data_IF_538853084382
#
_entry.id   IF_538853084382
#
_cell.length_a   1.000
_cell.length_b   1.000
_cell.length_c   1.000
_cell.angle_alpha   90.00
_cell.angle_beta   90.00
_cell.angle_gamma   90.00
#
_symmetry.space_group_name_H-M   'P 1'
#
loop_
_entity.id
_entity.type
_entity.pdbx_description
1 polymer ?
#
# COMPACT_ATOMS: atom_id res chain seq x y z
N UNK A 1 4.25 6.64 11.41
CA UNK A 1 4.78 6.98 9.99
C UNK A 1 6.40 7.00 10.71
N UNK A 2 7.11 6.43 9.41
CA UNK A 2 8.36 6.78 9.49
C UNK A 2 8.72 8.53 9.08
N UNK A 3 9.63 8.64 9.67
CA UNK A 3 9.84 10.22 10.16
C UNK A 3 10.43 10.79 8.79
N UNK A 4 11.23 9.89 8.27
CA UNK A 4 11.49 10.87 6.68
C UNK A 4 10.32 10.92 5.95
N UNK A 5 9.59 10.06 5.68
CA UNK A 5 8.19 9.84 4.73
C UNK A 5 7.35 11.09 5.51
N UNK A 6 6.96 11.62 6.62
CA UNK A 6 6.59 12.88 7.46
C UNK A 6 6.87 13.90 7.26
N UNK A 7 8.53 13.97 7.27
CA UNK A 7 9.34 15.38 6.65
C UNK A 7 9.32 15.30 5.47
N UNK A 8 9.39 14.49 4.65
CA UNK A 8 9.60 14.71 2.85
C UNK A 8 8.35 15.42 2.73
N UNK A 9 6.87 14.66 2.84
CA UNK A 9 5.52 15.10 2.58
C UNK A 9 5.79 16.51 2.65
N UNK A 10 5.85 16.56 4.19
CA UNK A 10 5.41 18.03 4.95
C UNK A 10 6.50 19.16 3.99
N UNK A 11 8.03 18.57 3.93
CA UNK A 11 8.47 19.55 3.14
C UNK A 11 8.49 20.19 2.09
N UNK A 12 7.61 18.92 1.24
CA UNK A 12 7.63 18.94 -0.47
C UNK A 12 6.28 19.90 -0.73
N UNK A 13 5.45 19.97 0.17
CA UNK A 13 3.83 20.85 0.47
C UNK A 13 4.70 22.25 0.81
N UNK A 14 5.30 22.33 2.02
CA UNK A 14 5.73 23.37 2.49
C UNK A 14 6.55 24.49 1.49
N UNK A 15 7.33 23.81 0.68
CA UNK A 15 8.02 24.63 -0.22
C UNK A 15 7.31 24.80 -1.82
N UNK A 16 5.87 24.23 -2.13
CA UNK A 16 5.47 24.36 -3.25
C UNK A 16 4.29 25.56 -2.42
N UNK A 17 3.76 25.50 -1.69
CA UNK A 17 3.14 26.94 -0.83
C UNK A 17 4.11 27.93 -0.62
N UNK A 18 5.35 27.64 -0.23
CA UNK A 18 6.03 29.11 -0.10
C UNK A 18 6.33 29.52 -1.25
N UNK A 19 6.55 29.06 -2.73
CA UNK A 19 6.58 29.84 -3.97
C UNK A 19 5.42 30.37 -4.60
N UNK A 20 4.35 29.36 -4.18
CA UNK A 20 3.08 30.23 -4.45
C UNK A 20 2.62 31.45 -4.02
N UNK A 21 3.07 31.57 -2.11
CA UNK A 21 2.86 32.94 -1.76
C UNK A 21 3.91 33.82 -2.37
N UNK A 22 5.14 33.33 -2.41
CA UNK A 22 6.25 34.39 -2.90
C UNK A 22 5.80 34.88 -4.41
N UNK A 23 5.01 34.00 -5.26
CA UNK A 23 4.64 34.11 -6.52
C UNK A 23 3.54 35.10 -6.90
N UNK A 24 2.60 35.81 -5.67
CA UNK A 24 1.18 36.63 -5.05
C UNK A 24 -0.15 35.77 -4.58
N UNK A 25 0.25 34.74 -3.94
CA UNK A 25 -0.63 34.32 -3.46
C UNK A 25 -1.32 32.53 -3.88
N UNK A 26 -1.93 32.09 -3.23
CA UNK A 26 -2.13 30.65 -3.34
C UNK A 26 -3.79 31.22 -4.09
N UNK A 27 -4.36 32.24 -3.86
CA UNK A 27 -5.74 32.06 -4.99
C UNK A 27 -6.18 31.88 -5.94
N UNK A 28 -4.97 32.45 -7.10
CA UNK A 28 -4.69 31.80 -8.37
C UNK A 28 -5.24 30.75 -9.20
N UNK A 29 -4.35 29.89 -8.00
CA UNK A 29 -4.13 28.78 -8.14
C UNK A 29 -5.44 27.42 -8.03
N UNK A 30 -6.09 28.41 -7.48
CA UNK A 30 -7.13 27.29 -7.22
C UNK A 30 -8.15 27.53 -8.46
N UNK A 31 -8.48 26.55 -9.03
CA UNK A 31 -9.66 26.63 -10.05
C UNK A 31 -10.34 25.13 -10.17
N UNK A 32 -11.47 25.53 -10.63
CA UNK A 32 -12.74 24.20 -10.12
C UNK A 32 -12.58 23.79 -11.69
N UNK A 33 -12.05 23.93 -12.89
CA UNK A 33 -12.13 23.67 -13.83
C UNK A 33 -10.71 22.59 -13.76
N UNK A 34 -9.99 23.00 -13.30
CA UNK A 34 -8.52 22.25 -13.38
C UNK A 34 -8.63 21.06 -12.08
N UNK A 35 -8.96 21.66 -11.30
CA UNK A 35 -9.87 20.43 -10.16
C UNK A 35 -10.09 19.48 -10.70
N UNK A 36 -11.61 19.68 -12.04
CA UNK A 36 -12.25 18.64 -12.93
C UNK A 36 -11.91 17.82 -13.25
N UNK A 37 -10.70 18.47 -14.12
CA UNK A 37 -10.15 17.76 -15.11
C UNK A 37 -8.58 17.04 -14.57
N UNK A 38 -8.05 16.97 -13.12
CA UNK A 38 -7.04 16.32 -13.22
C UNK A 38 -7.45 15.71 -12.16
N UNK A 39 -8.11 16.01 -11.15
CA UNK A 39 -8.31 14.83 -9.99
C UNK A 39 -9.89 13.94 -10.53
N UNK A 40 -10.91 14.66 -11.19
CA UNK A 40 -11.69 13.94 -11.33
C UNK A 40 -11.38 12.64 -13.00
N UNK A 41 -10.79 13.35 -13.80
CA UNK A 41 -10.02 12.63 -15.11
C UNK A 41 -9.16 11.68 -14.29
N UNK A 42 -8.30 11.92 -13.47
CA UNK A 42 -7.44 10.74 -13.05
C UNK A 42 -7.83 9.53 -12.20
N UNK A 43 -9.27 9.99 -11.25
CA UNK A 43 -9.82 9.48 -10.47
C UNK A 43 -10.75 7.87 -11.78
N UNK A 44 -11.31 8.18 -12.40
CA UNK A 44 -11.64 7.43 -13.73
C UNK A 44 -11.33 6.89 -14.63
N UNK A 45 -9.41 7.30 -15.21
CA UNK A 45 -8.99 6.92 -15.60
C UNK A 45 -8.39 5.74 -15.01
N UNK A 46 -7.96 5.63 -13.70
CA UNK A 46 -7.45 4.76 -12.79
C UNK A 46 -8.23 3.88 -12.50
N UNK A 47 -9.49 3.97 -12.18
CA UNK A 47 -10.93 3.39 -12.59
C UNK A 47 -11.26 2.47 -13.37
N UNK A 48 -10.74 2.83 -14.69
CA UNK A 48 -11.12 2.61 -15.91
C UNK A 48 -9.79 1.29 -15.90
N UNK A 49 -8.34 1.70 -15.53
CA UNK A 49 -7.05 0.51 -15.45
C UNK A 49 -7.14 -0.79 -14.47
N UNK A 50 -7.81 -0.80 -13.62
CA UNK A 50 -8.22 -1.67 -12.59
C UNK A 50 -9.66 -2.34 -11.71
N UNK A 51 -10.01 -3.57 -11.49
CA UNK A 51 -11.10 -3.72 -11.54
C UNK A 51 -11.17 -3.51 -9.72
N UNK A 52 -12.89 -3.14 -9.81
CA UNK A 52 -13.26 -2.17 -8.61
C UNK A 52 -12.86 -2.86 -7.57
N UNK A 53 -12.53 -3.95 -7.26
CA UNK A 53 -12.22 -5.15 -5.72
C UNK A 53 -10.75 -3.92 -5.48
N UNK A 54 -10.19 -4.21 -6.72
CA UNK A 54 -8.54 -3.40 -6.39
C UNK A 54 -8.38 -1.94 -6.39
N UNK A 55 -9.30 -1.21 -6.96
CA UNK A 55 -9.82 0.09 -7.22
C UNK A 55 -9.67 0.51 -5.60
N UNK A 56 -11.02 0.26 -5.17
CA UNK A 56 -11.52 0.21 -3.88
C UNK A 56 -10.09 0.27 -2.42
N UNK A 57 -9.28 -0.87 -2.92
CA UNK A 57 -8.21 -1.29 -1.80
C UNK A 57 -7.05 -0.39 -2.09
N UNK A 58 -6.87 0.18 -3.55
CA UNK A 58 -5.99 1.32 -3.46
C UNK A 58 -5.71 2.35 -2.44
N UNK A 59 -7.16 3.01 -2.31
CA UNK A 59 -7.33 3.89 -1.02
C UNK A 59 -6.69 3.34 0.58
N UNK A 60 -6.97 2.51 0.83
CA UNK A 60 -6.75 1.09 2.13
C UNK A 60 -5.20 1.30 1.78
N UNK A 61 -4.64 0.57 1.11
CA UNK A 61 -2.97 1.01 0.42
C UNK A 61 -2.60 2.50 0.54
N UNK A 62 -3.10 3.09 0.49
CA UNK A 62 -2.82 4.79 0.24
C UNK A 62 -2.89 5.04 2.31
N UNK A 63 -3.52 5.03 2.71
CA UNK A 63 -3.82 5.35 4.16
C UNK A 63 -2.80 4.13 4.53
N UNK A 64 -2.45 3.57 4.55
CA UNK A 64 -1.70 2.34 5.44
C UNK A 64 0.13 3.12 5.39
N UNK A 65 -0.30 4.18 4.54
CA UNK A 65 1.61 4.72 5.12
C UNK A 65 1.43 5.60 5.94
N UNK A 66 0.51 6.09 6.30
CA UNK A 66 0.49 6.98 7.51
C UNK A 66 0.78 5.58 9.00
N UNK A 67 0.04 4.91 9.14
CA UNK A 67 0.22 3.57 10.03
C UNK A 67 1.26 2.22 9.54
N UNK A 68 1.71 2.33 9.05
CA UNK A 68 2.96 1.25 9.11
C UNK A 68 2.90 0.16 10.03
N UNK A 69 2.11 -0.85 9.91
CA UNK A 69 2.15 -1.92 10.50
C UNK A 69 3.10 -2.81 11.19
N UNK A 70 4.50 -2.48 10.90
CA UNK A 70 5.88 -3.14 10.95
C UNK A 70 5.71 -3.91 12.14
N UNK A 71 5.47 -5.31 11.74
CA UNK A 71 5.70 -6.49 12.97
C UNK A 71 7.03 -6.32 13.22
N UNK A 72 7.15 -6.61 14.39
CA UNK A 72 8.82 -6.67 15.13
C UNK A 72 8.84 -7.83 15.22
N UNK A 73 9.96 -7.70 14.26
CA UNK A 73 10.72 -9.21 13.54
C UNK A 73 11.17 -9.98 14.84
N UNK A 74 12.28 -9.31 15.56
CA UNK A 74 12.57 -9.53 17.00
C UNK A 74 12.05 -10.40 17.59
N UNK A 75 10.56 -9.78 18.42
CA UNK A 75 9.73 -10.86 18.94
C UNK A 75 9.30 -12.02 18.26
N UNK A 76 9.16 -11.66 17.04
CA UNK A 76 8.51 -12.98 16.10
C UNK A 76 9.73 -14.04 16.42
N UNK A 77 10.80 -13.37 15.84
CA UNK A 77 12.26 -14.51 16.12
C UNK A 77 12.46 -15.34 17.71
N UNK A 78 12.12 -14.53 18.52
CA UNK A 78 11.85 -15.08 20.02
C UNK A 78 11.04 -15.94 20.05
N UNK A 79 10.05 -15.45 19.38
CA UNK A 79 8.95 -16.31 19.59
C UNK A 79 8.97 -17.57 18.94
N UNK A 80 9.49 -18.04 17.55
CA UNK A 80 9.76 -19.07 17.01
C UNK A 80 11.08 -19.77 17.58
N UNK A 81 11.73 -19.38 18.48
CA UNK A 81 12.88 -20.40 19.27
C UNK A 81 12.16 -20.63 20.34
N UNK A 82 11.16 -20.02 21.04
CA UNK A 82 10.70 -20.69 22.44
C UNK A 82 9.70 -21.85 21.80
N UNK A 83 8.60 -21.56 20.46
CA UNK A 83 8.21 -22.74 20.40
C UNK A 83 8.67 -24.03 19.51
N UNK A 84 10.32 -23.77 18.87
CA UNK A 84 10.88 -24.75 18.42
C UNK A 84 11.85 -25.80 19.57
N UNK A 85 11.99 -24.57 20.51
CA UNK A 85 12.28 -24.99 22.41
C UNK A 85 11.08 -26.31 22.44
N UNK A 86 10.19 -26.02 22.79
CA UNK A 86 8.99 -26.49 23.19
C UNK A 86 8.80 -28.26 22.48
N UNK A 87 8.59 -27.63 21.32
CA UNK A 87 8.48 -29.20 20.21
C UNK A 87 9.69 -29.85 20.21
N UNK A 88 10.93 -29.58 20.73
CA UNK A 88 11.71 -30.62 20.28
C UNK A 88 11.80 -31.27 22.28
N UNK A 89 11.08 -30.64 23.32
CA UNK A 89 10.98 -31.36 24.21
C UNK A 89 9.57 -31.95 24.58
N UNK A 90 8.43 -31.43 24.29
CA UNK A 90 6.78 -32.15 24.74
C UNK A 90 6.40 -32.57 23.34
N UNK A 91 7.06 -32.37 22.34
CA UNK A 91 6.15 -33.24 20.84
C UNK A 91 5.73 -31.79 20.32
N UNK A 92 5.57 -31.90 18.78
CA UNK A 92 4.99 -30.98 18.10
C UNK A 92 3.06 -30.91 18.69
N UNK A 93 2.68 -31.45 19.12
CA UNK A 93 1.41 -31.37 19.97
C UNK A 93 1.46 -30.31 20.81
N UNK A 94 2.75 -30.23 21.43
CA UNK A 94 2.63 -29.29 22.46
C UNK A 94 2.53 -27.96 21.92
N UNK A 95 2.49 -27.77 20.82
CA UNK A 95 2.19 -26.35 19.97
C UNK A 95 1.29 -25.71 19.77
N UNK A 96 -0.23 -26.77 19.57
CA UNK A 96 -1.50 -26.95 19.75
C UNK A 96 -1.96 -25.10 21.01
N UNK A 97 -2.46 -24.60 20.80
CA UNK A 97 -3.01 -23.58 21.76
C UNK A 97 -2.36 -22.61 21.99
N UNK A 98 -0.99 -22.52 21.03
CA UNK A 98 0.06 -21.37 22.08
C UNK A 98 -0.07 -20.25 21.15
N UNK A 99 -0.04 -19.09 22.09
CA UNK A 99 -0.15 -17.79 21.33
C UNK A 99 0.89 -17.74 20.17
N UNK A 100 0.38 -17.04 18.92
CA UNK A 100 1.68 -16.78 17.91
C UNK A 100 1.14 -15.39 17.16
N UNK A 101 2.15 -15.03 16.46
CA UNK A 101 2.58 -13.14 16.08
C UNK A 101 1.27 -13.48 14.90
N UNK A 102 1.01 -14.10 14.16
CA UNK A 102 0.00 -13.28 13.21
C UNK A 102 -0.64 -14.95 12.80
N UNK A 103 -2.07 -14.78 11.97
CA UNK A 103 -2.30 -15.73 10.99
C UNK A 103 -2.34 -16.26 10.16
N UNK A 104 -0.72 -16.42 9.70
CA UNK A 104 -0.19 -16.96 8.54
C UNK A 104 0.81 -18.07 9.70
N UNK A 105 1.56 -17.26 10.47
CA UNK A 105 2.13 -18.03 11.58
C UNK A 105 1.13 -19.50 12.17
N UNK A 106 -0.09 -19.17 12.60
CA UNK A 106 -1.05 -19.75 12.93
C UNK A 106 -1.39 -21.39 12.00
N UNK A 107 -1.50 -20.39 10.72
CA UNK A 107 -1.88 -22.42 9.82
C UNK A 107 -0.88 -22.29 9.14
N UNK A 108 1.06 -22.25 9.61
CA UNK A 108 2.04 -23.20 9.37
C UNK A 108 2.02 -23.79 10.58
N UNK A 109 1.87 -23.82 11.99
CA UNK A 109 2.17 -24.07 13.08
C UNK A 109 0.90 -25.28 13.26
N UNK A 110 -0.53 -25.21 12.83
CA UNK A 110 -1.61 -26.30 12.56
C UNK A 110 -1.45 -27.15 11.90
N UNK A 111 -0.54 -27.12 10.41
CA UNK A 111 -0.21 -27.86 9.20
C UNK A 111 0.68 -28.54 10.16
N UNK A 112 1.32 -27.98 11.15
CA UNK A 112 2.64 -28.63 11.56
C UNK A 112 2.33 -29.73 12.87
N UNK A 113 0.93 -29.76 13.69
CA UNK A 113 0.69 -30.34 14.72
C UNK A 113 -0.23 -31.36 13.94
N UNK A 114 -1.00 -31.22 12.59
CA UNK A 114 -1.69 -31.86 12.23
C UNK A 114 -0.85 -33.00 11.64
N UNK A 115 0.33 -32.84 11.10
CA UNK A 115 1.23 -33.99 11.09
C UNK A 115 1.54 -33.63 9.24
N UNK A 116 1.65 -32.68 8.96
CA UNK A 116 1.95 -32.19 7.73
C UNK A 116 3.19 -32.60 7.02
N UNK A 117 3.68 -33.20 6.35
CA UNK A 117 4.66 -33.36 5.40
C UNK A 117 5.50 -32.00 5.55
N UNK A 118 7.04 -32.03 5.49
CA UNK A 118 7.43 -30.87 4.97
C UNK A 118 7.72 -30.28 3.35
N UNK A 119 7.01 -31.02 2.75
CA UNK A 119 7.87 -30.56 1.38
C UNK A 119 6.12 -29.75 1.26
N UNK A 120 4.71 -30.60 1.85
CA UNK A 120 3.57 -30.44 1.95
C UNK A 120 3.68 -28.62 2.34
N UNK A 121 4.00 -28.58 3.75
CA UNK A 121 4.23 -27.05 4.49
C UNK A 121 4.35 -26.16 3.56
N UNK A 122 6.04 -26.31 3.01
CA UNK A 122 6.70 -25.36 2.55
C UNK A 122 6.22 -25.10 1.42
N UNK A 123 5.69 -25.83 0.46
CA UNK A 123 4.76 -25.20 -1.26
C UNK A 123 3.58 -24.91 -0.69
N UNK A 124 2.47 -24.77 0.42
CA UNK A 124 1.48 -24.56 0.77
C UNK A 124 1.62 -23.08 1.32
N UNK A 125 2.66 -22.42 2.08
CA UNK A 125 2.73 -21.59 2.60
C UNK A 125 3.53 -20.65 1.67
N UNK A 126 4.49 -21.04 1.12
CA UNK A 126 5.22 -20.69 -0.08
C UNK A 126 3.85 -19.92 -1.51
N UNK A 127 2.93 -20.87 -1.62
CA UNK A 127 1.56 -20.26 -2.49
C UNK A 127 0.93 -19.20 -1.89
N UNK A 128 0.94 -19.22 -0.81
CA UNK A 128 0.34 -18.12 0.09
C UNK A 128 0.68 -16.55 0.08
N UNK A 129 2.23 -16.80 0.50
CA UNK A 129 3.38 -16.07 0.27
C UNK A 129 2.79 -15.27 -1.37
N UNK A 130 2.93 -16.29 -2.54
CA UNK A 130 3.00 -15.85 -3.87
C UNK A 130 1.46 -15.32 -3.77
N UNK A 131 0.11 -15.87 -3.67
CA UNK A 131 -0.76 -15.00 -3.66
C UNK A 131 -0.90 -14.26 -2.80
N UNK A 132 -0.35 -13.77 -1.57
CA UNK A 132 -0.43 -12.23 -0.73
C UNK A 132 0.16 -11.23 -1.87
N UNK A 133 1.30 -11.65 -2.26
CA UNK A 133 2.17 -10.57 -3.01
C UNK A 133 1.52 -10.06 -4.53
N UNK A 134 1.01 -11.19 -5.49
CA UNK A 134 0.18 -10.59 -6.38
C UNK A 134 -1.07 -10.14 -5.93
N UNK A 135 -1.91 -10.45 -5.16
CA UNK A 135 -2.45 -9.24 -4.40
C UNK A 135 -2.03 -7.46 -4.27
N UNK A 136 -1.14 -7.77 -3.51
CA UNK A 136 -0.40 -6.31 -3.31
C UNK A 136 0.29 -5.95 -4.34
N UNK A 137 0.90 -6.70 -5.49
CA UNK A 137 1.43 -5.99 -6.61
C UNK A 137 0.01 -5.19 -7.11
N UNK A 138 -1.29 -6.11 -7.28
CA UNK A 138 -2.34 -5.60 -7.84
C UNK A 138 -2.81 -4.21 -6.97
N UNK A 139 -2.46 -4.29 -6.62
CA UNK A 139 -3.26 -2.92 -5.47
C UNK A 139 -2.36 -1.84 -5.86
N UNK A 140 -0.78 -2.35 -5.54
CA UNK A 140 0.62 -1.36 -6.07
C UNK A 140 0.19 -0.72 -7.46
N UNK A 141 0.14 -1.40 -8.19
CA UNK A 141 0.07 -1.10 -9.47
C UNK A 141 -1.29 -0.06 -9.61
N UNK A 142 -2.65 -0.50 -9.59
CA UNK A 142 -3.68 0.93 -8.85
C UNK A 142 -2.76 2.55 -8.38
N UNK A 143 -2.35 2.24 -7.26
CA UNK A 143 -1.58 3.34 -6.29
C UNK A 143 -0.58 4.00 -7.54
N UNK A 144 0.10 3.24 -8.40
CA UNK A 144 0.90 3.63 -9.45
C UNK A 144 0.55 4.48 -10.44
N UNK A 145 -1.43 3.60 -11.28
CA UNK A 145 -1.63 4.28 -11.91
C UNK A 145 -2.33 5.96 -11.74
N UNK A 146 -2.33 6.18 -10.35
CA UNK A 146 -2.64 7.64 -9.47
C UNK A 146 -1.33 8.63 -10.09
N UNK A 147 0.11 8.11 -9.50
CA UNK A 147 1.08 8.89 -9.65
C UNK A 147 1.35 9.03 -11.47
N UNK A 148 1.31 8.10 -12.25
CA UNK A 148 1.47 8.08 -13.58
C UNK A 148 0.55 9.12 -14.48
N UNK A 149 -0.97 8.85 -14.23
CA UNK A 149 -1.85 9.53 -14.75
C UNK A 149 -2.47 10.63 -14.65
N UNK A 150 -1.86 11.25 -13.26
CA UNK A 150 -2.07 12.64 -12.44
C UNK A 150 -1.32 13.35 -13.50
N UNK A 151 -0.21 13.52 -13.62
CA UNK A 151 0.73 14.61 -14.61
C UNK A 151 0.26 14.70 -16.40
N UNK A 152 -0.45 13.13 -16.50
CA UNK A 152 -0.98 13.36 -17.75
C UNK A 152 -2.05 14.52 -17.95
N UNK A 153 -3.22 13.87 -16.71
CA UNK A 153 -4.09 14.46 -16.91
C UNK A 153 -4.07 15.87 -16.52
N UNK A 154 -3.13 16.60 -15.97
CA UNK A 154 -2.39 17.73 -16.07
C UNK A 154 -2.25 18.70 -17.13
N UNK A 155 -1.08 17.83 -17.72
CA UNK A 155 -0.83 18.56 -19.62
C UNK A 155 -2.13 18.11 -20.51
N UNK A 156 -3.08 16.91 -20.13
CA UNK A 156 -4.65 17.71 -21.12
C UNK A 156 -5.20 19.11 -20.37
N UNK A 157 -5.47 18.82 -19.46
CA UNK A 157 -5.77 20.67 -18.92
C UNK A 157 -4.93 21.51 -19.23
N UNK A 158 -3.84 21.59 -19.62
CA UNK A 158 -2.87 22.59 -20.31
C UNK A 158 -3.28 22.91 -21.66
N UNK A 159 -3.94 22.25 -22.54
CA UNK A 159 -4.26 21.86 -23.64
C UNK A 159 -5.73 22.64 -23.70
N UNK A 160 -7.03 22.33 -23.17
CA UNK A 160 -8.12 22.86 -22.97
C UNK A 160 -7.75 24.11 -22.54
N UNK A 161 -7.19 24.70 -21.82
CA UNK A 161 -7.27 26.11 -21.02
C UNK A 161 -6.70 26.63 -22.19
N UNK A 162 -5.39 26.37 -22.88
CA UNK A 162 -4.63 27.25 -24.17
C UNK A 162 -5.98 26.88 -25.38
N UNK A 163 -6.73 26.26 -25.50
CA UNK A 163 -7.68 26.35 -26.84
C UNK A 163 -9.30 27.45 -26.12
N UNK A 164 -9.48 27.25 -25.03
CA UNK A 164 -10.05 28.09 -24.34
C UNK A 164 -9.60 29.58 -24.10
N UNK A 165 -7.99 30.10 -24.13
CA UNK A 165 -7.66 31.08 -24.11
C UNK A 165 -7.63 31.14 -25.82
N UNK A 166 -7.18 30.97 -26.67
CA UNK A 166 -6.80 31.47 -28.38
C UNK A 166 -8.47 30.92 -28.84
N UNK A 167 -9.22 30.34 -28.53
CA UNK A 167 -10.67 30.98 -28.86
C UNK A 167 -11.87 31.77 -28.55
N UNK A 168 -11.15 33.21 -27.61
CA UNK A 168 -11.49 33.76 -27.37
C UNK A 168 -11.01 34.84 -27.95
#
# INVERSE_FOLDING_TARGET
MDIASLIGFIGAVGMILAAMIAGGGVAPFIDNQSILIVFGGTFFAVMYSATMPTFLSSFKAMAKVFKPGLPKLDETVERMVELAGMARKDGMMALEGQPVPDKFFEKGMQMLVDGADEQKLIKQMNSEIASMKGRHEAVQGAVKGWVDLAPAMGMIGTLIGLVLMLGN
#
